data_IF_089634541782
#
_entry.id   IF_089634541782
#
_cell.length_a   1.000
_cell.length_b   1.000
_cell.length_c   1.000
_cell.angle_alpha   90.00
_cell.angle_beta   90.00
_cell.angle_gamma   90.00
#
_symmetry.space_group_name_H-M   'P 1'
#
loop_
_entity.id
_entity.type
_entity.pdbx_description
1 polymer ?
#
# COMPACT_ATOMS: atom_id res chain seq x y z
N UNK A 1 -16.57 0.35 13.91
CA UNK A 1 -15.73 -0.11 13.29
C UNK A 1 -14.28 1.28 13.45
N UNK A 2 -13.45 1.01 14.26
CA UNK A 2 -11.99 1.71 14.31
C UNK A 2 -11.41 1.26 13.71
N UNK A 3 -10.38 2.24 12.53
CA UNK A 3 -9.49 1.81 12.00
C UNK A 3 -8.21 2.26 12.68
N UNK A 4 -7.32 2.13 12.36
CA UNK A 4 -6.02 1.37 13.06
C UNK A 4 -4.84 2.16 12.38
N UNK A 5 -4.73 3.82 12.57
CA UNK A 5 -3.70 4.33 12.24
C UNK A 5 -2.28 4.40 12.87
N UNK A 6 -2.04 3.89 14.38
CA UNK A 6 -1.14 3.63 15.26
C UNK A 6 -0.11 2.57 14.28
N UNK A 7 -0.98 1.40 13.81
CA UNK A 7 -0.35 0.05 12.78
C UNK A 7 0.58 0.80 11.66
N UNK A 8 1.52 1.16 11.13
CA UNK A 8 2.00 0.81 10.04
C UNK A 8 2.84 0.12 9.50
N UNK A 9 2.37 -1.01 8.42
CA UNK A 9 3.35 -2.05 7.94
C UNK A 9 4.62 -1.67 7.50
N UNK A 10 5.53 -2.61 7.59
CA UNK A 10 6.91 -2.11 6.85
C UNK A 10 6.92 -2.16 5.75
N UNK A 11 7.53 -0.98 4.91
CA UNK A 11 7.77 -0.63 3.23
C UNK A 11 8.58 -0.65 2.41
N UNK A 12 9.97 -0.44 3.25
CA UNK A 12 11.15 -1.02 2.67
C UNK A 12 11.21 -2.23 2.25
N UNK A 13 11.84 -2.06 0.83
CA UNK A 13 11.96 -3.55 0.19
C UNK A 13 10.60 -3.60 -0.68
N UNK A 14 9.15 -3.26 -0.64
CA UNK A 14 8.18 -2.71 -1.33
C UNK A 14 8.41 -2.14 -2.52
N UNK A 15 7.90 -2.17 -3.45
CA UNK A 15 7.86 -1.12 -5.02
C UNK A 15 7.51 0.55 -4.09
N UNK A 16 7.66 0.43 -3.31
CA UNK A 16 7.23 1.95 -2.71
C UNK A 16 8.40 3.05 -2.91
N UNK A 17 7.72 4.32 -4.03
CA UNK A 17 8.88 5.12 -4.76
C UNK A 17 9.65 6.11 -2.90
N UNK A 18 8.36 6.20 -1.79
CA UNK A 18 8.74 6.74 -0.60
C UNK A 18 10.12 6.20 0.36
N UNK A 19 10.03 4.94 0.11
CA UNK A 19 11.04 4.46 0.44
C UNK A 19 12.33 4.09 0.21
N UNK A 20 12.02 3.61 -1.61
CA UNK A 20 13.10 3.56 -2.22
C UNK A 20 13.84 4.30 -2.17
N UNK A 21 13.64 5.82 -2.46
CA UNK A 21 14.72 7.16 -2.58
C UNK A 21 15.65 7.08 -1.61
N UNK A 22 15.50 6.79 -0.47
CA UNK A 22 16.17 6.87 0.01
C UNK A 22 16.90 5.73 1.73
N UNK A 23 16.73 4.21 0.51
CA UNK A 23 17.39 3.05 0.84
C UNK A 23 18.60 2.92 1.08
N UNK A 24 18.81 2.54 1.93
CA UNK A 24 20.24 2.03 2.39
C UNK A 24 21.30 3.44 3.06
N UNK A 25 20.28 4.47 3.53
CA UNK A 25 20.85 5.91 4.24
C UNK A 25 19.79 5.94 5.46
N UNK A 26 20.49 6.40 6.48
CA UNK A 26 19.79 6.96 7.33
C UNK A 26 19.07 8.01 7.48
N UNK A 27 17.79 8.05 6.71
CA UNK A 27 16.80 9.34 6.10
C UNK A 27 15.40 8.39 6.34
N UNK A 28 14.52 9.55 7.48
CA UNK A 28 12.91 8.91 7.55
C UNK A 28 12.39 9.75 6.41
N UNK A 29 11.79 8.82 5.55
CA UNK A 29 11.48 9.49 3.98
C UNK A 29 9.96 10.39 4.70
N UNK A 30 10.01 11.48 4.87
CA UNK A 30 8.87 12.42 4.79
C UNK A 30 8.31 13.26 3.28
N UNK A 31 8.69 12.83 2.63
CA UNK A 31 8.55 13.81 1.37
C UNK A 31 7.68 14.00 0.19
N UNK A 32 7.02 12.46 0.07
CA UNK A 32 5.85 12.13 -0.94
C UNK A 32 4.82 12.35 -0.58
N UNK A 33 3.70 12.33 -0.87
CA UNK A 33 2.31 12.79 -0.74
C UNK A 33 1.41 11.28 -0.90
N UNK A 34 2.28 10.83 -0.37
CA UNK A 34 1.33 9.03 0.23
C UNK A 34 1.39 8.96 2.01
N UNK A 35 0.85 7.94 2.11
CA UNK A 35 0.52 7.43 4.01
C UNK A 35 1.41 5.93 3.87
N UNK A 36 1.49 5.90 4.44
CA UNK A 36 2.08 4.54 5.55
C UNK A 36 1.27 3.90 6.09
N UNK A 37 -0.19 3.96 5.98
CA UNK A 37 -1.32 3.12 6.57
C UNK A 37 -1.99 2.25 5.55
N UNK A 38 -2.36 1.46 5.73
CA UNK A 38 -3.34 -0.12 5.08
C UNK A 38 -4.16 1.07 4.30
N UNK A 39 -4.67 0.05 3.65
CA UNK A 39 -5.78 1.06 2.82
C UNK A 39 -7.17 0.68 3.18
N UNK A 40 -8.06 1.25 3.38
CA UNK A 40 -9.35 0.33 4.01
C UNK A 40 -9.96 -0.59 3.90
N UNK A 41 -10.59 -1.19 4.36
CA UNK A 41 -10.90 -2.63 4.46
C UNK A 41 -12.13 -3.11 3.02
N UNK A 42 -12.88 -2.00 2.87
CA UNK A 42 -13.14 -2.41 1.48
C UNK A 42 -12.80 -1.86 0.28
N UNK A 43 -11.48 -0.98 -0.10
CA UNK A 43 -10.81 -1.13 -1.16
C UNK A 43 -9.77 -2.49 -1.49
N UNK A 44 -9.31 -3.32 -0.15
CA UNK A 44 -8.89 -4.30 0.03
C UNK A 44 -9.49 -5.37 -0.66
N UNK A 45 -10.73 -5.31 -0.09
CA UNK A 45 -11.72 -6.44 -0.31
C UNK A 45 -12.21 -6.37 -2.20
N UNK A 46 -12.38 -5.43 -2.30
CA UNK A 46 -12.68 -5.17 -3.81
C UNK A 46 -11.56 -5.88 -4.50
N UNK A 47 -10.32 -5.54 -4.44
CA UNK A 47 -9.08 -5.96 -5.25
C UNK A 47 -8.94 -7.26 -5.04
N UNK A 48 -9.42 -7.89 -4.03
CA UNK A 48 -9.35 -9.25 -3.44
C UNK A 48 -10.40 -10.28 -4.17
N UNK A 49 -11.53 -9.99 -4.27
CA UNK A 49 -12.57 -10.29 -4.86
C UNK A 49 -12.26 -10.12 -5.96
N UNK A 50 -11.88 -9.16 -7.16
CA UNK A 50 -11.40 -9.32 -8.11
C UNK A 50 -10.53 -9.96 -8.77
N UNK A 51 -9.18 -10.32 -7.84
CA UNK A 51 -8.36 -11.20 -8.31
C UNK A 51 -8.68 -12.71 -8.34
N UNK A 52 -9.60 -12.73 -7.45
CA UNK A 52 -9.72 -14.16 -7.27
C UNK A 52 -10.81 -14.65 -8.55
N UNK A 53 -11.63 -13.73 -9.51
CA UNK A 53 -12.14 -13.59 -10.14
C UNK A 53 -10.97 -14.69 -11.40
N UNK A 54 -9.93 -14.65 -11.66
CA UNK A 54 -8.95 -15.31 -12.23
C UNK A 54 -8.65 -14.91 -13.96
N UNK A 55 -10.12 -14.34 -13.78
CA UNK A 55 -9.85 -14.02 -15.90
C UNK A 55 -9.55 -12.23 -15.92
N UNK A 56 -8.44 -11.92 -15.95
CA UNK A 56 -8.07 -10.64 -16.46
C UNK A 56 -8.37 -9.78 -17.83
N UNK A 57 -9.03 -10.49 -18.81
CA UNK A 57 -9.71 -9.77 -19.74
C UNK A 57 -10.02 -8.27 -20.22
N UNK A 58 -10.42 -7.59 -20.93
CA UNK A 58 -11.31 -6.70 -21.14
C UNK A 58 -12.41 -6.24 -20.42
N UNK A 59 -12.26 -5.37 -19.51
CA UNK A 59 -13.99 -5.21 -18.77
C UNK A 59 -14.80 -4.13 -19.62
N UNK A 60 -16.18 -4.76 -19.38
CA UNK A 60 -17.24 -3.94 -19.92
C UNK A 60 -17.89 -3.11 -19.12
#
# INVERSE_FOLDING_TARGET
MAFNFDSCPERAGTDSTKWHKYANRDIIPCWIADMDFVSPPAVVEAIQRRAAHGVFGYPA
#
